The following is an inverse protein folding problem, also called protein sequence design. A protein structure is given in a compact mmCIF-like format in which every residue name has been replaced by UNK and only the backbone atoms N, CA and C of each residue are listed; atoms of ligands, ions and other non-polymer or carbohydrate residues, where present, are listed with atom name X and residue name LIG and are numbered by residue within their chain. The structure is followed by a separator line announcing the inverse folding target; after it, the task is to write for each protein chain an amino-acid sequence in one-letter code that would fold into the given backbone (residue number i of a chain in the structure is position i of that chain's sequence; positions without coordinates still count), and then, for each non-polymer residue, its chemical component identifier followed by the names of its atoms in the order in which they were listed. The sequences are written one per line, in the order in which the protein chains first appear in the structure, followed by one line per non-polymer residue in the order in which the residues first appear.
data_IF_582580875862
#
_entry.id   IF_582580875862
#
_cell.length_a   1.000
_cell.length_b   1.000
_cell.length_c   1.000
_cell.angle_alpha   90.00
_cell.angle_beta   90.00
_cell.angle_gamma   90.00
#
_symmetry.space_group_name_H-M   'P 1'
#
loop_
_entity.id
_entity.type
_entity.pdbx_description
1 polymer ?
#
# COMPACT_ATOMS: atom_id res chain seq x y z
N UNK A 1 -3.64 75.11 -12.59
CA UNK A 1 -2.81 74.51 -13.94
C UNK A 1 -2.05 73.32 -13.08
N UNK A 2 -2.60 71.80 -13.80
CA UNK A 2 -2.24 71.63 -15.67
C UNK A 2 -0.95 71.27 -15.16
N UNK A 3 -0.77 69.43 -15.80
CA UNK A 3 -1.72 68.68 -16.15
C UNK A 3 -0.25 67.58 -15.88
N UNK A 4 -0.76 66.55 -15.61
CA UNK A 4 -0.73 65.10 -16.31
C UNK A 4 -0.03 64.46 -17.30
N UNK A 5 0.50 63.47 -17.12
CA UNK A 5 0.53 62.17 -18.51
C UNK A 5 1.65 61.66 -18.46
N UNK A 6 2.54 60.67 -18.29
CA UNK A 6 2.26 59.62 -18.99
C UNK A 6 3.39 58.87 -19.68
N UNK A 7 4.14 58.41 -19.37
CA UNK A 7 4.59 57.78 -19.92
C UNK A 7 4.65 55.88 -19.09
N UNK A 8 3.64 55.47 -20.37
CA UNK A 8 3.27 53.97 -20.36
C UNK A 8 3.91 53.03 -20.81
N UNK A 9 4.61 52.00 -20.14
CA UNK A 9 5.15 51.23 -20.99
C UNK A 9 4.67 49.70 -20.59
N UNK A 10 2.67 49.71 -20.51
CA UNK A 10 2.61 48.66 -21.22
C UNK A 10 3.06 47.10 -21.82
N UNK A 11 2.35 46.75 -20.59
CA UNK A 11 2.65 45.20 -20.49
C UNK A 11 3.30 44.19 -22.09
N UNK A 12 3.75 43.62 -21.09
CA UNK A 12 4.18 42.10 -21.09
C UNK A 12 3.50 41.49 -20.43
N UNK A 13 2.59 40.97 -19.88
CA UNK A 13 1.85 39.84 -19.75
C UNK A 13 2.32 38.93 -20.40
N UNK A 14 3.57 38.36 -19.48
CA UNK A 14 3.89 36.57 -19.95
C UNK A 14 2.90 36.14 -19.20
N UNK A 15 2.43 35.43 -20.41
CA UNK A 15 1.45 34.55 -19.67
C UNK A 15 1.95 33.45 -19.05
N UNK A 16 1.09 32.87 -18.05
CA UNK A 16 1.25 31.85 -17.25
C UNK A 16 0.89 29.96 -17.94
N UNK A 17 1.80 30.39 -18.58
CA UNK A 17 1.78 29.07 -19.89
C UNK A 17 2.66 27.90 -19.69
N UNK A 18 2.47 27.16 -18.98
CA UNK A 18 3.74 26.27 -18.97
C UNK A 18 3.83 25.28 -17.20
N UNK A 19 2.63 25.05 -16.79
CA UNK A 19 2.54 24.01 -15.87
C UNK A 19 1.16 22.94 -15.50
N UNK A 20 0.51 23.02 -16.32
CA UNK A 20 -0.83 22.64 -16.41
C UNK A 20 -0.94 20.80 -15.87
N UNK A 21 -0.10 20.28 -15.97
CA UNK A 21 0.73 19.02 -15.15
C UNK A 21 2.00 19.23 -13.91
N UNK A 22 2.81 19.57 -14.43
CA UNK A 22 3.55 20.06 -13.59
C UNK A 22 3.42 21.00 -12.12
N UNK A 23 2.58 22.44 -12.39
CA UNK A 23 1.83 22.88 -11.43
C UNK A 23 0.97 21.69 -10.85
N UNK A 24 -0.05 21.39 -11.22
CA UNK A 24 -0.91 19.68 -10.77
C UNK A 24 -0.37 19.23 -9.92
N UNK A 25 0.94 18.46 -10.20
CA UNK A 25 1.50 17.24 -9.92
C UNK A 25 2.26 18.56 -8.17
N UNK A 26 2.64 19.55 -8.46
CA UNK A 26 3.14 20.34 -7.31
C UNK A 26 1.88 20.75 -6.44
N UNK A 27 0.94 20.83 -7.03
CA UNK A 27 -0.30 21.59 -6.30
C UNK A 27 -0.70 20.45 -5.76
N UNK A 28 -0.81 19.04 -6.01
CA UNK A 28 -0.63 17.43 -5.41
C UNK A 28 0.38 17.35 -4.14
N UNK A 29 0.33 17.73 -3.12
CA UNK A 29 1.74 17.31 -2.19
C UNK A 29 2.44 16.25 -2.00
N UNK A 30 2.37 15.42 -3.34
CA UNK A 30 3.43 14.13 -3.56
C UNK A 30 4.18 13.78 -2.53
N UNK A 31 4.05 12.79 -1.50
CA UNK A 31 4.86 12.63 -0.77
C UNK A 31 5.67 12.06 -1.49
N UNK A 32 7.62 12.58 -1.53
CA UNK A 32 8.29 11.84 -1.34
C UNK A 32 8.56 10.10 -1.60
N UNK A 33 8.11 10.47 0.22
CA UNK A 33 8.07 8.97 0.81
C UNK A 33 7.00 7.93 0.33
N UNK A 34 5.88 8.39 0.30
CA UNK A 34 4.56 7.84 -0.64
C UNK A 34 5.43 7.18 -1.72
N UNK A 35 5.24 8.01 -3.04
CA UNK A 35 6.04 7.56 -3.83
C UNK A 35 7.07 6.85 -4.18
N UNK A 36 8.05 6.45 -3.15
CA UNK A 36 9.07 5.60 -2.55
C UNK A 36 8.32 4.52 -2.42
N UNK A 37 7.57 4.54 -1.38
CA UNK A 37 6.42 3.42 -1.13
C UNK A 37 6.04 2.57 -2.16
N UNK A 38 4.97 3.25 -3.04
CA UNK A 38 4.93 2.88 -3.89
C UNK A 38 5.59 1.98 -5.15
N UNK A 39 6.73 2.68 -5.07
CA UNK A 39 7.40 2.26 -6.25
C UNK A 39 8.26 1.52 -5.69
N UNK A 40 8.53 0.49 -4.28
CA UNK A 40 9.19 -0.14 -3.67
C UNK A 40 8.10 -1.61 -4.09
N UNK A 41 6.62 -1.16 -3.74
CA UNK A 41 5.67 -2.20 -3.87
C UNK A 41 5.64 -2.59 -5.40
N UNK A 42 5.48 -1.56 -6.80
CA UNK A 42 5.61 -2.07 -7.91
C UNK A 42 6.93 -3.11 -7.95
N UNK A 43 8.10 -2.92 -7.92
CA UNK A 43 9.39 -3.68 -7.74
C UNK A 43 9.22 -4.65 -7.13
N UNK A 44 8.33 -5.10 -6.00
CA UNK A 44 8.44 -6.83 -5.50
C UNK A 44 7.49 -7.21 -6.01
N UNK A 45 6.20 -6.79 -6.58
CA UNK A 45 5.07 -7.22 -7.23
C UNK A 45 6.01 -7.54 -8.98
N UNK A 46 6.80 -7.03 -9.44
CA UNK A 46 7.45 -7.38 -10.90
C UNK A 46 8.56 -8.40 -10.38
N UNK A 47 9.25 -8.64 -9.48
CA UNK A 47 10.23 -9.56 -9.44
C UNK A 47 9.50 -10.65 -8.76
N UNK A 48 8.15 -10.76 -8.09
CA UNK A 48 7.58 -11.66 -7.74
C UNK A 48 6.20 -12.17 -9.44
N UNK A 49 6.10 -11.51 -10.16
CA UNK A 49 5.52 -11.73 -11.25
C UNK A 49 6.39 -12.74 -12.28
N UNK A 50 8.15 -12.00 -12.27
CA UNK A 50 9.21 -12.93 -12.90
C UNK A 50 9.15 -13.94 -12.40
N UNK A 51 9.31 -13.72 -11.43
CA UNK A 51 9.57 -15.24 -10.56
C UNK A 51 8.87 -16.50 -10.79
N UNK A 52 7.47 -15.63 -10.59
CA UNK A 52 6.46 -17.02 -10.40
C UNK A 52 6.08 -17.60 -12.24
N UNK A 53 6.62 -16.71 -13.09
CA UNK A 53 6.21 -17.12 -14.36
C UNK A 53 4.86 -16.64 -14.53
N UNK A 54 4.68 -15.64 -14.31
CA UNK A 54 3.15 -14.67 -14.69
C UNK A 54 2.14 -14.65 -14.18
N UNK A 55 2.08 -15.77 -12.74
CA UNK A 55 0.89 -16.04 -12.26
C UNK A 55 0.63 -15.39 -10.90
N UNK A 56 1.67 -14.37 -10.38
CA UNK A 56 1.83 -12.97 -9.28
C UNK A 56 0.52 -12.34 -9.89
N UNK A 57 0.73 -11.97 -10.61
CA UNK A 57 -0.49 -10.56 -11.29
C UNK A 57 -1.50 -11.35 -11.40
N UNK A 58 -2.11 -12.27 -11.48
CA UNK A 58 -3.76 -12.74 -11.74
C UNK A 58 -4.56 -12.40 -11.06
N UNK A 59 -5.76 -11.89 -11.92
CA UNK A 59 -6.87 -11.25 -10.92
C UNK A 59 -7.22 -12.37 -9.81
N UNK A 60 -6.96 -13.26 -9.70
CA UNK A 60 -7.11 -14.44 -8.61
C UNK A 60 -5.86 -14.04 -7.53
N UNK A 61 -5.16 -14.39 -7.85
CA UNK A 61 -4.02 -14.24 -6.76
C UNK A 61 -3.90 -12.43 -5.92
N UNK A 62 -4.10 -11.22 -6.89
CA UNK A 62 -4.38 -9.91 -6.79
C UNK A 62 -5.84 -10.12 -5.49
N UNK A 63 -6.80 -11.02 -6.08
CA UNK A 63 -8.28 -11.03 -5.11
C UNK A 63 -7.39 -11.40 -3.82
N UNK A 64 -7.07 -12.41 -3.43
CA UNK A 64 -6.42 -13.00 -2.37
C UNK A 64 -6.09 -12.25 -1.76
N UNK A 65 -4.88 -11.78 -1.81
CA UNK A 65 -3.72 -11.05 -1.06
C UNK A 65 -4.53 -9.29 -1.35
N UNK A 66 -5.71 -8.84 -1.57
CA UNK A 66 -6.26 -7.75 -1.08
C UNK A 66 -7.24 -8.35 0.25
N UNK A 67 -7.96 -9.57 -0.04
CA UNK A 67 -8.68 -9.88 1.06
C UNK A 67 -7.57 -10.20 2.31
N UNK A 68 -6.48 -10.69 2.25
CA UNK A 68 -5.28 -11.30 3.26
C UNK A 68 -4.99 -9.63 3.86
N UNK A 69 -4.66 -8.44 2.88
CA UNK A 69 -3.97 -7.16 3.02
C UNK A 69 -5.36 -6.79 4.20
N UNK A 70 -7.03 -6.75 3.58
CA UNK A 70 -7.65 -6.27 4.18
C UNK A 70 -8.05 -6.25 5.85
N UNK A 71 -7.82 -7.66 6.49
CA UNK A 71 -7.42 -8.32 7.62
C UNK A 71 -6.82 -7.76 8.64
N UNK A 72 -5.37 -7.47 7.74
CA UNK A 72 -4.34 -7.11 8.59
C UNK A 72 -4.84 -5.59 8.42
N UNK A 73 -5.06 -4.66 7.81
CA UNK A 73 -5.72 -3.63 7.47
C UNK A 73 -6.80 -3.16 8.93
N UNK A 74 -7.65 -4.10 9.19
CA UNK A 74 -8.78 -3.80 10.38
C UNK A 74 -7.44 -4.28 11.70
N UNK A 75 -6.87 -4.89 11.70
CA UNK A 75 -6.23 -5.55 13.18
C UNK A 75 -4.98 -3.86 13.23
N UNK A 76 -4.46 -3.87 12.24
CA UNK A 76 -3.60 -2.47 12.97
C UNK A 76 -4.11 -1.46 13.19
N UNK A 77 -5.48 -1.23 12.31
CA UNK A 77 -6.44 -0.10 13.76
C UNK A 77 -6.80 -0.37 14.67
N UNK A 78 -7.22 -1.47 14.64
CA UNK A 78 -6.98 -2.04 16.30
C UNK A 78 -5.96 -1.84 17.11
N UNK A 79 -4.98 -2.32 16.84
CA UNK A 79 -3.48 -1.78 17.45
C UNK A 79 -3.51 -0.62 17.67
N UNK A 80 -3.75 0.57 16.87
CA UNK A 80 -3.56 1.69 17.21
C UNK A 80 -4.40 2.30 18.52
N UNK A 81 -5.71 1.92 18.33
CA UNK A 81 -6.78 1.90 19.23
C UNK A 81 -6.03 1.31 20.98
N UNK A 82 -5.53 0.64 20.83
CA UNK A 82 -4.69 -0.17 22.12
C UNK A 82 -3.51 1.12 22.74
N UNK A 83 -2.99 0.92 21.07
CA UNK A 83 -1.49 2.00 22.21
C UNK A 83 -2.22 3.36 22.61
N UNK A 84 -2.96 3.93 22.09
CA UNK A 84 -3.42 5.44 22.20
C UNK A 84 -3.83 5.61 23.42
N UNK A 85 -4.52 4.25 23.28
CA UNK A 85 -5.34 4.58 25.81
C UNK A 85 -4.00 3.67 26.73
N UNK A 86 -2.84 3.92 26.17
CA UNK A 86 -1.52 3.57 26.91
C UNK A 86 -1.42 1.75 27.33
N UNK A 87 -2.52 1.26 26.92
CA UNK A 87 -2.24 -0.03 26.89
C UNK A 87 -1.13 -0.35 25.85
N UNK A 88 -0.03 -1.18 25.98
CA UNK A 88 0.77 -1.76 25.41
C UNK A 88 0.21 -3.21 24.91
N UNK A 89 -0.76 -3.23 24.89
CA UNK A 89 -1.58 -5.15 24.09
C UNK A 89 -1.08 -5.66 23.43
N UNK A 90 -0.08 -6.96 23.49
CA UNK A 90 0.53 -7.17 22.84
C UNK A 90 -0.13 -8.98 22.07
N UNK A 91 -1.45 -9.08 22.67
CA UNK A 91 -2.47 -10.62 22.87
C UNK A 91 -2.66 -10.34 21.43
N UNK A 92 -3.43 -9.40 20.41
CA UNK A 92 -3.53 -8.99 18.74
C UNK A 92 -2.36 -10.24 18.52
N UNK A 93 -1.31 -10.15 18.12
CA UNK A 93 0.40 -10.57 17.82
C UNK A 93 0.53 -11.64 18.32
N UNK A 94 -0.09 -12.35 19.95
CA UNK A 94 0.26 -13.61 20.22
C UNK A 94 -1.04 -14.90 19.85
N UNK A 95 -2.10 -14.19 19.46
CA UNK A 95 -3.36 -14.97 19.18
C UNK A 95 -2.82 -15.03 17.44
N UNK A 96 -3.05 -14.34 16.83
CA UNK A 96 -2.46 -14.72 15.72
C UNK A 96 -1.56 -15.25 15.12
N UNK A 97 -0.25 -15.04 15.99
CA UNK A 97 0.67 -15.90 15.39
C UNK A 97 0.66 -17.76 16.43
N UNK A 98 -0.52 -17.99 17.22
CA UNK A 98 -0.70 -19.31 17.90
C UNK A 98 -2.12 -19.92 16.73
N UNK A 99 -2.81 -18.99 16.49
CA UNK A 99 -3.73 -19.34 15.54
C UNK A 99 -3.37 -19.60 14.21
N UNK A 100 -2.49 -18.63 13.16
CA UNK A 100 -1.58 -19.12 12.23
C UNK A 100 -0.61 -20.48 12.35
N UNK A 101 -0.10 -20.65 13.90
CA UNK A 101 0.93 -22.32 13.84
C UNK A 101 0.35 -22.88 13.80
N UNK A 102 -1.05 -22.98 15.06
CA UNK A 102 -2.16 -24.63 14.54
C UNK A 102 -2.81 -24.49 13.56
N UNK A 103 -3.19 -23.27 12.57
CA UNK A 103 -4.06 -23.42 10.88
C UNK A 103 -2.65 -24.11 10.40
N UNK A 104 -1.12 -23.76 9.83
CA UNK A 104 -0.18 -24.13 9.78
C UNK A 104 -0.16 -25.92 10.02
N UNK A 105 0.18 -26.02 11.26
CA UNK A 105 -0.28 -27.99 11.53
C UNK A 105 -1.07 -28.21 11.33
N UNK A 106 -2.38 -27.67 11.31
CA UNK A 106 -3.78 -28.50 11.15
C UNK A 106 -3.65 -28.52 9.46
N UNK A 107 -3.00 -27.92 8.46
CA UNK A 107 -3.19 -28.00 7.01
C UNK A 107 -1.70 -29.05 6.54
N UNK A 108 -0.95 -28.81 7.03
CA UNK A 108 0.35 -29.98 6.66
C UNK A 108 0.69 -30.96 7.55
N UNK A 109 0.19 -30.95 8.61
CA UNK A 109 0.49 -32.34 9.38
C UNK A 109 -0.71 -32.85 9.69
N UNK A 110 -1.42 -32.41 10.27
CA UNK A 110 -2.63 -32.79 10.99
C UNK A 110 -3.76 -33.54 9.49
N UNK A 111 -4.35 -32.65 9.08
CA UNK A 111 -5.46 -32.72 7.70
C UNK A 111 -4.72 -33.77 6.63
N UNK A 112 -3.74 -34.00 6.49
CA UNK A 112 -2.84 -34.90 5.80
C UNK A 112 -3.21 -36.44 6.44
N UNK A 113 -2.29 -36.24 7.36
CA UNK A 113 -2.55 -37.30 8.35
C UNK A 113 -4.19 -38.12 8.80
N UNK A 114 -5.11 -37.23 8.75
CA UNK A 114 -6.26 -37.66 8.82
C UNK A 114 -6.82 -38.10 8.05
N UNK A 115 -6.78 -37.63 6.85
CA UNK A 115 -7.38 -37.92 5.56
C UNK A 115 -6.71 -39.24 4.67
N UNK A 116 -5.58 -39.23 5.14
CA UNK A 116 -4.27 -41.05 4.77
C UNK A 116 -3.64 -40.46 3.34
N UNK A 117 -3.49 -39.18 3.38
CA UNK A 117 -3.16 -38.33 2.40
C UNK A 117 -1.10 -38.91 2.74
N UNK A 118 -1.03 -39.29 4.02
CA UNK A 118 0.34 -39.62 4.76
C UNK A 118 1.13 -40.87 4.17
N UNK A 119 -0.02 -42.16 4.11
CA UNK A 119 0.47 -43.04 3.94
C UNK A 119 0.64 -43.68 1.87
N UNK A 120 0.41 -42.65 0.96
CA UNK A 120 0.44 -43.05 0.06
C UNK A 120 1.29 -41.58 -1.41
N UNK A 121 2.47 -41.51 -1.13
CA UNK A 121 3.37 -41.57 -2.19
C UNK A 121 4.57 -42.48 -2.43
#
# INVERSE_FOLDING_TARGET
MSQAASGTTAGAAATPGGGGLKGFIRATEVDTRMLGMVGALLVIWLVFHVLSGGIFLTPRNLWNLTVQTSSIAVMATGMVLVIVTRNIDLSVGSILGFTGMAMAALQAQILPGLLGFDSSF
#
